data_IF_393925082223
#
_entry.id   IF_393925082223
#
_cell.length_a   1.000
_cell.length_b   1.000
_cell.length_c   1.000
_cell.angle_alpha   90.00
_cell.angle_beta   90.00
_cell.angle_gamma   90.00
#
_symmetry.space_group_name_H-M   'P 1'
#
loop_
_entity.id
_entity.type
_entity.pdbx_description
1 polymer ?
#
# COMPACT_ATOMS: atom_id res chain seq x y z
N UNK A 1 19.62 -17.55 20.04
CA UNK A 1 18.48 -18.30 21.10
C UNK A 1 18.98 -20.06 21.09
N UNK A 2 19.53 -20.40 19.38
CA UNK A 2 20.25 -21.94 19.77
C UNK A 2 21.68 -21.98 20.14
N UNK A 3 22.58 -20.55 19.98
CA UNK A 3 23.82 -21.00 21.24
C UNK A 3 23.26 -20.85 22.36
N UNK A 4 22.08 -20.31 23.39
CA UNK A 4 21.52 -21.06 24.46
C UNK A 4 20.70 -22.27 24.44
N UNK A 5 20.80 -22.97 23.90
CA UNK A 5 20.12 -24.03 23.48
C UNK A 5 18.23 -24.00 23.64
N UNK A 6 17.79 -22.79 22.60
CA UNK A 6 16.91 -22.77 23.43
C UNK A 6 16.15 -22.74 21.84
N UNK A 7 14.98 -23.29 21.65
CA UNK A 7 14.27 -23.15 20.36
C UNK A 7 13.11 -21.94 19.63
N UNK A 8 13.96 -21.75 18.87
CA UNK A 8 13.25 -20.78 18.03
C UNK A 8 11.46 -20.42 17.76
N UNK A 9 10.93 -21.68 17.95
CA UNK A 9 9.32 -21.67 17.73
C UNK A 9 8.62 -21.59 18.76
N UNK A 10 9.70 -21.74 20.02
CA UNK A 10 8.87 -21.52 21.33
C UNK A 10 8.61 -20.04 21.48
N UNK A 11 9.01 -19.35 20.89
CA UNK A 11 8.87 -17.53 20.99
C UNK A 11 7.58 -17.11 19.95
N UNK A 12 7.12 -18.00 19.61
CA UNK A 12 6.24 -17.35 18.23
C UNK A 12 6.69 -16.45 16.96
N UNK A 13 7.74 -16.24 16.72
CA UNK A 13 8.58 -15.39 15.99
C UNK A 13 8.48 -16.03 14.57
N UNK A 14 8.00 -14.67 13.77
CA UNK A 14 8.20 -15.00 12.28
C UNK A 14 8.99 -14.84 11.49
N UNK A 15 9.55 -15.17 10.35
CA UNK A 15 10.78 -14.89 9.31
C UNK A 15 10.56 -13.52 8.78
N UNK A 16 8.82 -13.64 8.27
CA UNK A 16 8.37 -12.97 7.58
C UNK A 16 7.12 -12.27 7.81
N UNK A 17 6.49 -11.36 7.19
CA UNK A 17 5.03 -10.64 7.66
C UNK A 17 4.28 -11.57 6.72
N UNK A 18 3.88 -12.81 6.88
CA UNK A 18 2.98 -13.92 6.52
C UNK A 18 1.80 -13.52 5.82
N UNK A 19 1.40 -13.06 7.78
CA UNK A 19 -0.32 -13.00 7.68
C UNK A 19 -0.30 -11.33 7.69
N UNK A 20 0.74 -10.56 7.66
CA UNK A 20 0.43 -9.16 6.77
C UNK A 20 -0.02 -8.95 5.70
N UNK A 21 0.22 -9.85 5.17
CA UNK A 21 0.30 -10.31 3.68
C UNK A 21 -1.04 -10.37 3.46
N UNK A 22 -2.05 -10.46 4.16
CA UNK A 22 -3.46 -10.44 3.71
C UNK A 22 -3.89 -9.22 3.24
N UNK A 23 -3.27 -8.45 4.06
CA UNK A 23 -3.87 -6.55 4.20
C UNK A 23 -3.02 -5.80 3.10
N UNK A 24 -2.04 -6.24 2.42
CA UNK A 24 -1.62 -6.03 1.16
C UNK A 24 -2.07 -6.78 0.17
N UNK A 25 -2.69 -7.38 0.33
CA UNK A 25 -3.07 -8.23 -1.23
C UNK A 25 -4.87 -8.04 -1.13
N UNK A 26 -5.75 -7.80 -0.42
CA UNK A 26 -6.98 -7.54 -0.32
C UNK A 26 -7.28 -6.21 0.65
N UNK A 27 -8.15 -5.40 0.15
CA UNK A 27 -8.74 -4.65 0.98
C UNK A 27 -9.30 -5.12 2.52
N UNK A 28 -9.70 -3.83 3.42
CA UNK A 28 -10.72 -4.64 4.28
C UNK A 28 -11.92 -5.42 3.97
N UNK A 29 -12.72 -4.62 3.29
CA UNK A 29 -13.81 -5.32 2.30
C UNK A 29 -13.80 -6.65 1.73
N UNK A 30 -12.47 -6.39 1.06
CA UNK A 30 -12.39 -7.47 0.59
C UNK A 30 -12.41 -9.00 1.61
N UNK A 31 -11.58 -8.60 2.38
CA UNK A 31 -10.74 -9.48 3.07
C UNK A 31 -12.43 -10.00 3.99
N UNK A 32 -13.04 -9.06 4.77
CA UNK A 32 -14.77 -9.16 5.33
C UNK A 32 -15.63 -10.37 4.36
N UNK A 33 -15.50 -9.92 3.29
CA UNK A 33 -16.48 -11.07 2.17
C UNK A 33 -15.56 -12.43 2.13
N UNK A 34 -14.68 -12.73 1.96
CA UNK A 34 -13.92 -13.64 2.73
C UNK A 34 -14.18 -14.09 3.27
N UNK A 35 -13.70 -13.80 4.42
CA UNK A 35 -14.09 -14.46 5.88
C UNK A 35 -15.30 -14.74 6.11
N UNK A 36 -16.64 -14.12 5.72
CA UNK A 36 -17.88 -14.20 5.86
C UNK A 36 -18.41 -15.62 5.09
N UNK A 37 -17.61 -15.63 3.71
CA UNK A 37 -18.15 -16.92 3.20
C UNK A 37 -17.70 -18.19 3.38
N UNK A 38 -16.65 -17.82 4.50
CA UNK A 38 -15.95 -19.42 5.41
C UNK A 38 -16.62 -18.97 6.84
N UNK A 39 -17.87 -18.84 6.92
CA UNK A 39 -18.30 -18.38 8.23
C UNK A 39 -17.52 -17.61 9.29
N UNK A 40 -16.54 -16.90 9.12
CA UNK A 40 -16.01 -16.04 10.33
C UNK A 40 -16.30 -14.69 10.02
N UNK A 41 -16.31 -13.98 11.14
CA UNK A 41 -17.14 -12.45 11.39
C UNK A 41 -15.67 -11.90 11.42
N UNK A 42 -15.29 -10.67 10.91
CA UNK A 42 -13.86 -9.80 10.89
C UNK A 42 -14.10 -8.54 11.56
N UNK A 43 -14.51 -8.59 12.78
CA UNK A 43 -14.50 -7.02 13.69
C UNK A 43 -13.40 -6.44 13.06
N UNK A 44 -13.76 -4.73 13.25
CA UNK A 44 -12.69 -3.77 12.51
C UNK A 44 -11.58 -3.71 13.47
N UNK A 45 -11.70 -3.91 14.87
CA UNK A 45 -10.36 -3.87 16.05
C UNK A 45 -9.49 -4.82 15.73
N UNK A 46 -10.08 -6.52 15.02
CA UNK A 46 -8.89 -7.58 14.76
C UNK A 46 -8.08 -7.08 13.59
N UNK A 47 -8.45 -6.14 12.46
CA UNK A 47 -7.19 -5.84 12.27
C UNK A 47 -6.09 -5.29 12.23
N UNK A 48 -6.36 -3.61 13.52
CA UNK A 48 -5.03 -3.43 14.14
C UNK A 48 -4.32 -3.89 15.01
N UNK A 49 -4.86 -4.94 15.87
CA UNK A 49 -4.88 -5.47 17.05
C UNK A 49 -3.88 -7.26 16.01
N UNK A 50 -3.91 -7.51 14.80
CA UNK A 50 -3.60 -8.33 14.33
C UNK A 50 -1.84 -7.68 13.87
N UNK A 51 -1.88 -6.45 13.34
CA UNK A 51 -0.64 -5.90 12.49
C UNK A 51 0.10 -5.75 13.80
N UNK A 52 -0.48 -5.04 15.18
CA UNK A 52 0.60 -4.64 16.35
C UNK A 52 1.75 -6.05 17.06
N UNK A 53 0.04 -7.43 16.09
CA UNK A 53 0.90 -8.75 17.15
C UNK A 53 2.13 -8.99 16.50
N UNK A 54 1.64 -8.66 14.71
CA UNK A 54 3.12 -9.42 13.86
C UNK A 54 4.46 -8.80 13.90
N UNK A 55 4.15 -6.90 13.83
CA UNK A 55 5.27 -6.27 13.74
C UNK A 55 5.89 -6.36 15.01
N UNK A 56 5.46 -6.83 16.06
CA UNK A 56 6.44 -7.22 17.06
C UNK A 56 7.05 -8.44 17.15
N UNK A 57 6.67 -9.32 16.26
CA UNK A 57 7.13 -10.44 16.31
C UNK A 57 7.93 -11.11 14.94
N UNK A 58 8.25 -10.10 13.71
CA UNK A 58 8.51 -10.43 12.55
C UNK A 58 10.22 -9.82 12.75
N UNK A 59 10.96 -10.86 12.46
CA UNK A 59 12.39 -10.53 12.39
C UNK A 59 12.97 -9.49 10.97
N UNK A 60 12.18 -9.67 10.09
CA UNK A 60 12.25 -8.87 8.48
C UNK A 60 13.91 -9.49 8.12
N UNK A 61 13.70 -11.09 7.75
CA UNK A 61 14.61 -11.49 7.20
C UNK A 61 14.57 -11.94 6.24
N UNK A 62 13.66 -10.59 5.10
CA UNK A 62 13.51 -10.96 3.72
C UNK A 62 12.99 -9.33 3.42
N UNK A 63 13.36 -8.51 2.33
CA UNK A 63 13.37 -6.93 1.61
C UNK A 63 11.92 -6.85 1.72
N UNK A 64 11.17 -7.89 1.04
CA UNK A 64 9.95 -7.41 0.88
C UNK A 64 9.31 -6.99 2.66
N UNK A 65 9.67 -7.67 3.98
CA UNK A 65 9.40 -7.38 5.10
C UNK A 65 8.91 -5.78 5.01
N UNK A 66 10.29 -5.11 4.57
CA UNK A 66 9.68 -3.72 4.98
C UNK A 66 8.71 -3.29 3.94
N UNK A 67 8.34 -3.91 2.52
CA UNK A 67 6.97 -3.44 2.02
C UNK A 67 5.87 -3.54 2.61
N UNK A 68 5.75 -4.85 2.92
CA UNK A 68 4.49 -5.16 3.63
C UNK A 68 4.05 -4.24 5.33
N UNK A 69 5.03 -4.22 6.01
CA UNK A 69 5.23 -3.00 7.20
C UNK A 69 4.50 -1.42 6.35
N UNK A 70 5.25 -1.26 5.67
CA UNK A 70 4.97 0.15 5.09
C UNK A 70 3.54 0.02 4.69
N UNK A 71 3.08 -0.79 3.80
CA UNK A 71 1.45 -0.73 3.36
C UNK A 71 0.88 -1.02 4.84
N UNK A 72 0.93 -1.59 5.79
CA UNK A 72 0.13 -1.80 6.66
C UNK A 72 0.00 -0.65 7.83
N UNK A 73 0.97 -0.02 7.98
CA UNK A 73 1.15 1.18 8.79
C UNK A 73 0.59 2.21 8.00
N UNK A 74 0.26 2.76 7.15
CA UNK A 74 0.46 3.67 5.99
C UNK A 74 -0.77 4.05 6.28
N UNK A 75 -1.72 3.76 7.26
CA UNK A 75 -3.45 4.59 7.54
C UNK A 75 -3.13 5.15 9.17
N UNK A 76 -2.47 4.31 10.01
CA UNK A 76 -2.50 4.64 11.32
C UNK A 76 -1.12 4.73 12.10
N UNK A 77 0.03 4.88 10.99
CA UNK A 77 1.27 5.43 11.84
C UNK A 77 2.14 5.58 10.33
N UNK A 78 1.63 6.64 9.90
CA UNK A 78 2.56 7.35 8.44
C UNK A 78 3.75 7.48 8.84
N UNK A 79 4.55 7.98 9.80
CA UNK A 79 5.90 8.03 10.02
C UNK A 79 6.73 7.25 9.62
N UNK A 80 6.30 5.85 10.12
CA UNK A 80 6.93 4.52 10.41
C UNK A 80 6.30 3.97 9.06
N UNK A 81 5.59 4.08 8.37
CA UNK A 81 5.09 3.37 7.33
C UNK A 81 6.34 4.25 6.08
N UNK A 82 6.52 5.41 6.49
CA UNK A 82 7.54 6.18 5.16
C UNK A 82 9.29 5.40 5.63
N UNK A 83 9.07 5.34 7.04
CA UNK A 83 10.80 4.91 7.44
C UNK A 83 11.32 3.67 6.51
N UNK A 84 9.47 2.33 6.71
CA UNK A 84 9.87 1.16 6.27
C UNK A 84 9.93 1.50 4.79
N UNK A 85 9.27 1.86 4.08
CA UNK A 85 9.12 3.00 2.79
C UNK A 85 10.62 2.96 2.54
N UNK A 86 11.48 3.77 2.93
CA UNK A 86 12.97 4.33 2.61
C UNK A 86 13.57 3.49 2.67
N UNK A 87 13.42 2.00 3.92
CA UNK A 87 14.21 1.05 4.04
C UNK A 87 14.12 -0.15 2.83
N UNK A 88 13.26 -0.01 2.40
CA UNK A 88 12.85 -0.76 1.23
C UNK A 88 13.29 0.28 -0.06
N UNK A 89 13.18 1.59 -0.63
CA UNK A 89 14.23 1.58 -1.33
C UNK A 89 15.98 2.08 -1.17
N UNK A 90 16.02 1.70 -0.10
CA UNK A 90 17.78 1.29 -0.16
C UNK A 90 18.03 -0.04 0.23
N UNK A 91 16.98 -1.11 -0.36
CA UNK A 91 17.58 -2.04 0.14
C UNK A 91 18.71 -3.12 -0.72
N UNK A 92 18.37 -2.67 -1.99
CA UNK A 92 19.26 -2.87 -3.28
C UNK A 92 20.87 -2.31 -3.12
N UNK A 93 20.78 -1.01 -2.47
CA UNK A 93 22.11 -0.48 -2.56
C UNK A 93 22.79 -0.22 -1.13
N UNK A 94 21.81 -0.39 0.40
CA UNK A 94 22.50 -0.04 1.30
C UNK A 94 23.15 -1.66 1.87
N UNK A 95 22.82 -2.28 1.38
CA UNK A 95 23.48 -3.85 1.67
C UNK A 95 22.61 -4.11 3.53
N UNK A 96 20.97 -3.75 3.84
CA UNK A 96 20.75 -3.49 5.11
C UNK A 96 20.68 -4.95 5.56
N UNK A 97 20.33 -5.70 4.75
CA UNK A 97 20.29 -7.50 5.41
C UNK A 97 21.61 -8.29 5.92
N UNK A 98 23.12 -7.20 4.93
CA UNK A 98 24.04 -7.86 5.16
C UNK A 98 24.33 -9.12 3.81
N UNK A 99 24.64 -9.00 2.86
CA UNK A 99 25.01 -9.94 2.10
C UNK A 99 24.02 -9.65 0.66
N UNK A 100 22.92 -9.01 0.69
CA UNK A 100 21.58 -9.29 -0.35
C UNK A 100 21.68 -8.52 -1.52
N UNK A 101 23.05 -7.42 -1.55
CA UNK A 101 23.32 -6.31 -2.10
C UNK A 101 24.12 -7.29 -3.48
N UNK A 102 24.98 -7.81 -3.12
CA UNK A 102 25.39 -9.00 -4.15
C UNK A 102 24.96 -9.73 -4.91
N UNK A 103 23.34 -10.24 -4.28
CA UNK A 103 22.79 -10.75 -5.11
C UNK A 103 21.89 -10.37 -6.22
N UNK A 104 22.27 -8.83 -6.55
CA UNK A 104 21.60 -8.02 -7.11
C UNK A 104 20.19 -7.39 -7.26
N UNK A 105 19.81 -6.92 -7.71
CA UNK A 105 18.27 -5.92 -7.64
C UNK A 105 16.88 -7.17 -7.40
N UNK A 106 16.30 -6.89 -6.65
CA UNK A 106 15.44 -7.69 -5.69
C UNK A 106 14.01 -7.17 -6.46
N UNK A 107 13.91 -7.54 -7.57
CA UNK A 107 12.63 -7.25 -8.48
C UNK A 107 11.33 -6.81 -7.88
N UNK A 108 10.68 -7.58 -6.99
CA UNK A 108 9.81 -7.58 -6.50
C UNK A 108 9.65 -6.54 -5.22
N UNK A 109 11.15 -6.38 -4.30
CA UNK A 109 10.66 -4.94 -3.31
C UNK A 109 10.67 -3.65 -4.57
N UNK A 110 11.37 -3.72 -5.20
CA UNK A 110 11.72 -2.44 -6.14
C UNK A 110 10.12 -2.09 -7.42
N UNK A 111 9.30 -3.37 -7.37
CA UNK A 111 8.09 -3.30 -7.94
C UNK A 111 7.11 -2.89 -6.72
N UNK A 112 7.76 -3.30 -5.64
CA UNK A 112 6.17 -2.89 -4.23
C UNK A 112 6.72 -1.32 -3.97
N UNK A 113 7.71 -0.66 -4.24
CA UNK A 113 8.07 0.69 -4.05
C UNK A 113 7.06 1.41 -4.84
N UNK A 114 6.83 0.90 -5.95
CA UNK A 114 5.91 1.67 -6.90
C UNK A 114 4.62 1.43 -6.52
N UNK A 115 4.23 0.08 -6.53
CA UNK A 115 3.47 -0.28 -5.65
C UNK A 115 2.87 1.12 -4.19
N UNK A 116 3.38 0.71 -4.11
CA UNK A 116 3.36 1.68 -2.27
C UNK A 116 2.68 3.10 -2.76
N UNK A 117 3.74 3.66 -3.87
CA UNK A 117 3.22 5.25 -4.33
C UNK A 117 2.10 5.06 -5.07
N UNK A 118 1.79 4.04 -6.19
CA UNK A 118 0.96 4.14 -6.73
C UNK A 118 -0.83 3.63 -6.31
N UNK A 119 -0.55 2.79 -5.40
CA UNK A 119 -1.79 2.19 -4.21
C UNK A 119 -1.99 2.22 -2.57
N UNK A 120 -0.99 1.97 -2.44
CA UNK A 120 -1.33 2.59 -0.99
C UNK A 120 -1.18 4.00 -0.40
N UNK A 121 -0.34 4.78 -0.55
CA UNK A 121 -0.50 5.90 -0.52
C UNK A 121 -1.20 7.15 -0.94
N UNK A 122 -1.78 6.64 -2.06
CA UNK A 122 -3.13 7.39 -2.67
C UNK A 122 -4.24 6.22 -2.12
N UNK A 123 -4.44 5.83 -1.81
CA UNK A 123 -5.60 4.82 -1.97
C UNK A 123 -6.48 4.27 -3.00
N UNK A 124 -5.40 3.75 -3.70
CA UNK A 124 -6.12 3.40 -5.53
C UNK A 124 -6.80 2.23 -5.17
N UNK A 125 -8.03 1.70 -5.32
CA UNK A 125 -8.60 1.40 -5.31
C UNK A 125 -9.43 0.86 -7.02
N UNK A 126 -9.74 -0.26 -7.73
CA UNK A 126 -10.40 -0.09 -8.96
C UNK A 126 -11.87 -1.33 -8.54
N UNK A 127 -12.50 -0.82 -7.70
CA UNK A 127 -14.45 -1.91 -7.83
C UNK A 127 -14.75 -1.52 -8.01
N UNK A 128 -16.22 -2.30 -8.93
CA UNK A 128 -17.39 -2.32 -9.63
C UNK A 128 -16.95 -1.30 -10.72
N UNK A 129 -15.81 -0.92 -11.57
CA UNK A 129 -15.55 -0.14 -12.60
C UNK A 129 -15.40 1.23 -12.13
N UNK A 130 -14.88 1.85 -10.62
CA UNK A 130 -14.91 3.06 -10.48
C UNK A 130 -13.56 3.05 -9.99
N UNK A 131 -12.79 4.10 -10.19
CA UNK A 131 -11.35 4.79 -9.41
C UNK A 131 -12.03 5.30 -8.35
N UNK A 132 -11.45 4.74 -7.13
CA UNK A 132 -11.75 5.31 -5.79
C UNK A 132 -9.99 5.34 -5.19
N UNK A 133 -10.44 6.45 -4.27
CA UNK A 133 -9.35 6.86 -3.94
C UNK A 133 -9.59 7.00 -2.18
N UNK A 134 -8.91 6.35 -1.24
CA UNK A 134 -8.15 7.53 -0.01
C UNK A 134 -6.81 7.11 0.17
N UNK A 135 -6.68 8.52 -0.03
CA UNK A 135 -5.00 9.20 0.28
C UNK A 135 -5.02 9.56 1.66
N UNK A 136 -3.77 8.48 1.99
CA UNK A 136 -3.25 9.00 2.99
C UNK A 136 -1.30 9.42 2.21
N UNK A 137 -1.18 10.54 1.67
CA UNK A 137 -0.29 10.62 1.23
C UNK A 137 1.10 11.61 2.33
N UNK A 138 2.04 10.69 2.33
CA UNK A 138 3.30 11.40 3.07
C UNK A 138 3.81 13.04 2.61
N UNK A 139 3.64 13.96 3.43
CA UNK A 139 3.90 15.32 3.01
C UNK A 139 5.52 15.57 2.49
N UNK A 140 5.78 14.47 3.05
CA UNK A 140 8.12 14.34 2.60
C UNK A 140 8.29 13.98 1.06
N UNK A 141 7.05 12.92 0.91
CA UNK A 141 6.97 12.70 -0.63
C UNK A 141 6.59 13.68 -1.87
N UNK A 142 6.54 14.90 -1.00
CA UNK A 142 5.68 16.26 -2.22
C UNK A 142 5.05 15.80 -3.23
N UNK A 143 4.78 16.51 -4.53
CA UNK A 143 3.81 16.06 -5.47
C UNK A 143 4.38 14.50 -6.20
N UNK A 144 3.58 13.80 -6.35
CA UNK A 144 3.66 12.47 -7.33
C UNK A 144 2.54 12.76 -8.51
N UNK A 145 3.33 11.81 -9.86
CA UNK A 145 2.50 12.27 -10.89
C UNK A 145 2.70 11.01 -11.32
N UNK A 146 1.53 10.14 -11.69
CA UNK A 146 1.82 8.62 -12.67
C UNK A 146 1.08 8.79 -14.01
N UNK A 147 0.94 7.53 -14.61
CA UNK A 147 -0.15 7.62 -15.42
C UNK A 147 -0.68 5.83 -15.58
N UNK A 148 -1.65 5.83 -15.29
CA UNK A 148 -2.75 4.75 -15.57
C UNK A 148 -3.35 4.27 -16.78
N UNK A 149 -3.77 3.14 -16.83
CA UNK A 149 -4.83 2.55 -17.96
C UNK A 149 -5.87 1.90 -16.99
N UNK A 150 -6.98 2.41 -17.24
CA UNK A 150 -8.30 1.90 -16.78
C UNK A 150 -9.51 2.58 -17.48
N UNK A 151 -9.99 0.90 -17.95
CA UNK A 151 -11.36 0.65 -19.16
C UNK A 151 -10.85 1.84 -20.22
N UNK A 152 -10.06 1.36 -20.86
CA UNK A 152 -9.65 1.83 -21.94
C UNK A 152 -9.06 3.41 -22.29
N UNK A 153 -9.48 3.80 -21.00
CA UNK A 153 -8.82 5.52 -20.97
C UNK A 153 -7.22 5.73 -20.45
N UNK A 154 -7.01 6.46 -20.69
CA UNK A 154 -5.14 6.97 -20.60
C UNK A 154 -5.79 7.93 -19.30
N UNK A 155 -5.27 7.30 -17.86
CA UNK A 155 -5.73 8.06 -16.81
C UNK A 155 -4.31 8.71 -16.36
N UNK A 156 -4.28 10.30 -15.81
CA UNK A 156 -2.85 10.91 -15.12
C UNK A 156 -3.64 11.33 -14.06
N UNK A 157 -2.79 10.21 -12.94
CA UNK A 157 -3.05 10.91 -11.57
C UNK A 157 -2.05 11.85 -11.27
N UNK A 158 -2.40 12.68 -10.52
CA UNK A 158 -1.23 14.08 -9.68
C UNK A 158 -1.86 13.96 -8.05
N UNK A 159 -0.86 13.90 -7.05
CA UNK A 159 -1.55 13.73 -5.65
C UNK A 159 -0.34 14.78 -5.21
N UNK A 160 -0.90 15.49 -4.07
CA UNK A 160 -0.32 16.05 -3.15
C UNK A 160 -0.57 15.54 -1.88
N UNK A 161 0.03 16.21 -0.57
CA UNK A 161 -0.52 16.28 0.79
C UNK A 161 -2.04 17.39 0.77
N UNK A 162 -2.35 17.89 -0.18
CA UNK A 162 -3.67 19.07 0.06
C UNK A 162 -4.45 18.56 -1.12
N UNK A 163 -3.87 17.65 -2.18
CA UNK A 163 -4.75 17.92 -3.86
C UNK A 163 -4.30 16.54 -4.43
N UNK A 164 -5.47 15.97 -4.45
CA UNK A 164 -5.83 14.91 -5.68
C UNK A 164 -5.78 15.02 -7.06
N UNK A 165 -5.49 15.36 -7.77
CA UNK A 165 -6.42 15.73 -9.63
C UNK A 165 -6.20 14.23 -10.39
N UNK A 166 -7.14 13.95 -11.19
CA UNK A 166 -7.45 12.53 -12.03
C UNK A 166 -7.78 13.15 -13.28
N UNK A 167 -7.12 13.22 -14.24
CA UNK A 167 -6.92 13.88 -15.63
C UNK A 167 -7.40 12.64 -16.53
N UNK A 168 -8.13 12.19 -17.47
CA UNK A 168 -8.28 12.07 -18.76
C UNK A 168 -7.83 12.58 -19.93
N UNK A 169 -7.24 11.67 -21.00
CA UNK A 169 -6.35 11.92 -22.11
C UNK A 169 -7.54 12.18 -22.65
N UNK A 170 -7.62 13.68 -23.58
CA UNK A 170 -8.28 13.56 -25.03
C UNK A 170 -7.85 12.89 -25.90
N UNK A 171 -9.34 12.02 -26.36
CA UNK A 171 -9.61 11.11 -27.13
C UNK A 171 -10.25 9.42 -26.27
N UNK A 172 -9.45 9.53 -25.43
CA UNK A 172 -10.49 8.54 -24.46
C UNK A 172 -12.11 8.39 -24.79
N UNK A 173 -12.43 7.27 -24.65
CA UNK A 173 -13.64 6.42 -24.78
C UNK A 173 -15.07 7.34 -24.01
N UNK A 174 -14.70 6.82 -22.66
CA UNK A 174 -15.69 6.37 -21.82
C UNK A 174 -15.67 7.24 -20.51
N UNK A 175 -16.79 7.67 -19.78
CA UNK A 175 -16.65 8.51 -18.69
C UNK A 175 -16.56 7.30 -17.80
N UNK A 176 -15.59 7.83 -16.46
CA UNK A 176 -15.62 7.39 -15.76
C UNK A 176 -15.60 7.89 -14.39
N UNK A 177 -16.22 7.00 -13.47
CA UNK A 177 -16.59 7.43 -12.31
C UNK A 177 -15.53 7.38 -11.46
N UNK A 178 -15.22 8.66 -10.45
CA UNK A 178 -13.73 9.22 -9.66
C UNK A 178 -14.66 9.36 -8.07
N UNK A 179 -14.20 8.30 -7.21
CA UNK A 179 -14.42 8.44 -5.97
C UNK A 179 -13.03 8.75 -5.05
N UNK A 180 -13.39 9.92 -3.89
CA UNK A 180 -12.20 10.31 -3.23
C UNK A 180 -12.83 10.77 -1.94
N UNK A 181 -12.28 9.72 -0.92
CA UNK A 181 -13.03 9.41 0.27
C UNK A 181 -14.95 9.49 0.25
N UNK A 182 -15.54 10.26 0.14
CA UNK A 182 -17.10 10.34 0.04
C UNK A 182 -17.42 11.49 -1.26
N UNK A 183 -16.96 11.80 -1.42
CA UNK A 183 -17.04 12.56 -2.47
C UNK A 183 -16.87 11.85 -4.23
N UNK A 184 -17.89 11.89 -4.87
CA UNK A 184 -17.97 11.66 -6.20
C UNK A 184 -18.13 12.46 -7.63
N UNK A 185 -16.99 12.26 -8.27
CA UNK A 185 -17.20 13.37 -9.86
C UNK A 185 -17.37 12.03 -11.01
N UNK A 186 -17.55 12.83 -11.98
CA UNK A 186 -17.59 12.00 -13.24
C UNK A 186 -16.75 12.30 -13.85
N UNK A 187 -15.75 12.12 -13.89
CA UNK A 187 -14.74 12.23 -15.51
C UNK A 187 -14.42 11.72 -16.75
N UNK A 188 -14.76 13.38 -17.84
CA UNK A 188 -14.79 12.78 -19.13
C UNK A 188 -14.09 12.94 -19.57
N UNK A 189 -13.31 12.09 -20.72
CA UNK A 189 -12.25 12.43 -22.08
C UNK A 189 -12.39 13.72 -22.20
N UNK A 190 -10.92 14.35 -21.42
CA UNK A 190 -10.41 15.31 -21.69
C UNK A 190 -9.86 16.41 -20.79
N UNK A 191 -11.18 15.73 -19.44
CA UNK A 191 -11.53 16.83 -18.27
C UNK A 191 -10.74 16.51 -17.29
N UNK A 192 -10.64 17.17 -16.46
CA UNK A 192 -9.60 16.80 -15.09
C UNK A 192 -10.53 17.01 -14.10
N UNK A 193 -10.61 16.31 -12.81
CA UNK A 193 -11.40 16.21 -11.50
C UNK A 193 -10.22 16.50 -10.32
N UNK A 194 -10.78 17.30 -9.39
CA UNK A 194 -9.94 17.82 -8.35
C UNK A 194 -10.43 17.59 -7.05
N UNK A 195 -9.73 17.01 -6.21
CA UNK A 195 -10.73 16.75 -4.66
C UNK A 195 -9.54 17.40 -3.59
N UNK A 196 -10.02 18.15 -2.55
CA UNK A 196 -9.24 18.81 -1.63
C UNK A 196 -8.94 17.78 -0.58
N UNK A 197 -7.73 17.67 -0.22
CA UNK A 197 -7.46 16.45 0.34
C UNK A 197 -7.00 17.35 1.96
N UNK A 198 -8.15 17.52 2.77
CA UNK A 198 -8.11 17.87 4.19
C UNK A 198 -6.75 16.94 4.72
N UNK A 199 -5.90 17.96 5.58
CA UNK A 199 -5.06 17.73 6.18
C UNK A 199 -5.70 17.50 7.72
N UNK A 200 -5.85 16.32 8.23
CA UNK A 200 -5.85 15.91 9.63
C UNK A 200 -4.63 16.02 10.64
#
# INVERSE_FOLDING_TARGET
>A
LEAEGRSVNAYQASKQPDVLMLFYLLSADELREVLGDLGYQLEPEVIPRTIEYYLSRTSHGSTLSALVHSWVLARAHRDQSLEYFKLLLESDVADIQGGTTEEGIHLAAMAGCVDLLQRCFTGLETRGGVLRFNPQWPRQLGTFTCRLRFRENDIILRISSERLRVSAVSGDVHEVQVACNEQWLTLRPGETVEFDLKSD
#
